data_IF_996343211633
#
_entry.id   IF_996343211633
#
_cell.length_a   1.000
_cell.length_b   1.000
_cell.length_c   1.000
_cell.angle_alpha   90.00
_cell.angle_beta   90.00
_cell.angle_gamma   90.00
#
_symmetry.space_group_name_H-M   'P 1'
#
loop_
_entity.id
_entity.type
_entity.pdbx_description
1 polymer ?
#
# COMPACT_ATOMS: atom_id res chain seq x y z
N UNK A 1 35.60 13.33 4.76
CA UNK A 1 35.93 11.83 4.95
C UNK A 1 35.14 11.06 3.80
N UNK A 2 35.88 11.19 2.76
CA UNK A 2 35.92 10.83 1.40
C UNK A 2 36.97 9.43 0.74
N UNK A 3 36.45 8.34 0.83
CA UNK A 3 37.49 7.38 0.07
C UNK A 3 36.98 6.23 0.11
N UNK A 4 36.28 5.59 -0.40
CA UNK A 4 36.77 3.86 -0.49
C UNK A 4 35.51 3.23 -1.73
N UNK A 5 35.26 3.94 -3.31
CA UNK A 5 34.30 3.18 -4.04
C UNK A 5 35.95 2.45 -4.88
N UNK A 6 35.37 1.57 -4.26
CA UNK A 6 36.47 0.44 -4.84
C UNK A 6 35.26 -0.55 -5.45
N UNK A 7 36.52 -0.54 -7.01
CA UNK A 7 36.07 -2.06 -8.35
C UNK A 7 34.54 -2.13 -8.72
N UNK A 8 33.98 -1.12 -9.32
CA UNK A 8 32.72 -1.61 -10.50
C UNK A 8 33.31 -1.48 -11.74
N UNK A 9 34.50 -0.96 -11.97
CA UNK A 9 34.92 -0.74 -13.26
C UNK A 9 35.16 -1.69 -14.48
N UNK A 10 34.45 -3.37 -14.10
CA UNK A 10 35.14 -4.38 -14.97
C UNK A 10 33.74 -4.47 -15.56
N UNK A 11 32.36 -4.04 -14.66
CA UNK A 11 31.15 -4.90 -15.40
C UNK A 11 30.39 -3.28 -16.24
N UNK A 12 30.82 -2.30 -16.03
CA UNK A 12 30.44 -1.05 -16.84
C UNK A 12 31.34 -0.98 -18.11
N UNK A 13 32.55 -1.26 -18.09
CA UNK A 13 32.95 -1.95 -19.51
C UNK A 13 31.73 -2.75 -20.64
N UNK A 14 31.75 -3.85 -19.69
CA UNK A 14 31.00 -4.66 -21.09
C UNK A 14 29.25 -4.13 -21.22
N UNK A 15 28.89 -3.08 -20.67
CA UNK A 15 27.43 -2.66 -20.40
C UNK A 15 27.55 -1.39 -21.75
N UNK A 16 28.85 -0.64 -22.03
CA UNK A 16 29.26 0.68 -23.13
C UNK A 16 29.40 -0.12 -24.51
N UNK A 17 29.90 -1.14 -23.94
CA UNK A 17 29.84 -2.11 -25.51
C UNK A 17 29.05 -2.67 -25.96
N UNK A 18 27.67 -2.91 -24.98
CA UNK A 18 26.25 -3.23 -24.97
C UNK A 18 25.48 -2.47 -25.94
N UNK A 19 25.54 -1.36 -25.27
CA UNK A 19 24.57 0.08 -25.76
C UNK A 19 25.31 0.51 -27.52
N UNK A 20 25.77 0.07 -27.95
CA UNK A 20 26.54 0.20 -29.04
C UNK A 20 26.18 -1.01 -30.53
N UNK A 21 25.61 -1.70 -29.89
CA UNK A 21 25.75 -3.18 -30.55
C UNK A 21 24.35 -3.51 -30.92
N UNK A 22 23.78 -2.28 -31.96
CA UNK A 22 22.13 -3.09 -32.81
C UNK A 22 20.65 -2.78 -32.18
N UNK A 23 20.19 -2.05 -32.14
CA UNK A 23 18.69 -1.08 -32.09
C UNK A 23 17.68 -2.14 -32.92
N UNK A 24 17.78 -3.55 -32.52
CA UNK A 24 16.85 -4.38 -32.96
C UNK A 24 16.22 -4.67 -31.68
N UNK A 25 14.80 -5.10 -31.72
CA UNK A 25 14.52 -6.00 -30.85
C UNK A 25 14.46 -7.39 -30.57
N UNK A 26 15.15 -7.61 -31.88
CA UNK A 26 15.24 -9.29 -32.09
C UNK A 26 16.81 -9.89 -31.15
N UNK A 27 17.92 -8.50 -31.28
CA UNK A 27 19.42 -8.43 -30.74
C UNK A 27 18.65 -8.95 -28.94
N UNK A 28 18.14 -7.88 -28.69
CA UNK A 28 17.67 -7.77 -27.24
C UNK A 28 16.88 -9.18 -26.96
N UNK A 29 15.80 -10.12 -27.78
CA UNK A 29 15.28 -11.03 -27.62
C UNK A 29 16.14 -12.61 -27.52
N UNK A 30 16.91 -12.69 -28.51
CA UNK A 30 18.62 -13.53 -28.36
C UNK A 30 19.07 -13.30 -27.09
N UNK A 31 19.31 -12.14 -25.98
CA UNK A 31 20.26 -11.67 -25.25
C UNK A 31 19.35 -12.58 -24.35
N UNK A 32 18.04 -12.09 -24.22
CA UNK A 32 17.00 -12.68 -23.01
C UNK A 32 17.15 -14.49 -23.29
N UNK A 33 17.18 -14.93 -24.45
CA UNK A 33 17.10 -16.35 -24.82
C UNK A 33 18.38 -17.12 -23.72
N UNK A 34 19.35 -16.55 -24.71
CA UNK A 34 20.95 -17.11 -24.04
C UNK A 34 21.27 -16.99 -22.34
N UNK A 35 20.49 -15.63 -21.79
CA UNK A 35 21.32 -15.16 -20.87
C UNK A 35 19.99 -15.78 -19.71
N UNK A 36 19.01 -15.83 -19.68
CA UNK A 36 17.76 -16.00 -18.91
C UNK A 36 17.09 -17.22 -18.98
N UNK A 37 16.66 -17.56 -20.30
CA UNK A 37 16.04 -18.99 -20.62
C UNK A 37 16.68 -20.35 -20.44
N UNK A 38 17.97 -19.98 -20.93
CA UNK A 38 19.03 -21.05 -21.90
C UNK A 38 19.57 -21.87 -19.99
N UNK A 39 20.36 -20.64 -18.84
CA UNK A 39 21.06 -20.37 -18.15
C UNK A 39 20.12 -21.22 -16.53
N UNK A 40 20.72 -22.25 -16.09
CA UNK A 40 20.16 -22.69 -14.93
C UNK A 40 19.81 -21.86 -13.55
N UNK A 41 21.28 -21.34 -13.21
CA UNK A 41 21.17 -20.37 -12.39
C UNK A 41 21.62 -18.89 -12.67
N UNK A 42 20.87 -18.17 -12.10
CA UNK A 42 20.60 -16.26 -12.73
C UNK A 42 20.60 -15.61 -11.49
N UNK A 43 21.78 -14.89 -11.18
CA UNK A 43 21.78 -13.73 -10.35
C UNK A 43 20.60 -13.08 -10.37
N UNK A 44 20.07 -12.49 -9.05
CA UNK A 44 19.08 -11.28 -9.17
C UNK A 44 19.52 -10.26 -9.86
N UNK A 45 20.57 -9.96 -10.29
CA UNK A 45 21.15 -8.78 -10.30
C UNK A 45 21.52 -8.86 -12.11
N UNK A 46 21.32 -9.87 -12.74
CA UNK A 46 21.40 -10.33 -14.27
C UNK A 46 20.00 -9.61 -14.62
N UNK A 47 18.82 -10.53 -13.80
CA UNK A 47 17.69 -10.39 -14.27
C UNK A 47 17.33 -8.85 -14.20
N UNK A 48 17.81 -7.88 -13.33
CA UNK A 48 17.25 -6.57 -12.42
C UNK A 48 18.06 -5.78 -13.71
N UNK A 49 19.10 -6.55 -14.37
CA UNK A 49 20.05 -5.24 -15.46
C UNK A 49 18.55 -5.43 -16.99
N UNK A 50 18.85 -6.80 -16.75
CA UNK A 50 17.83 -7.07 -18.17
C UNK A 50 16.34 -6.33 -18.18
N UNK A 51 15.60 -6.05 -17.19
CA UNK A 51 14.45 -5.70 -17.05
C UNK A 51 14.72 -3.84 -16.90
N UNK A 52 15.69 -3.41 -16.38
CA UNK A 52 15.97 -2.26 -16.62
C UNK A 52 16.43 -1.42 -18.11
N UNK A 53 17.17 -3.00 -19.09
CA UNK A 53 17.28 -2.89 -20.23
C UNK A 53 16.10 -2.41 -21.31
N UNK A 54 15.59 -3.46 -20.86
CA UNK A 54 13.69 -3.57 -21.18
C UNK A 54 12.85 -2.50 -21.07
N UNK A 55 12.91 -1.84 -19.97
CA UNK A 55 12.56 -0.37 -19.56
C UNK A 55 12.75 0.49 -20.32
N UNK A 56 14.33 0.90 -20.33
CA UNK A 56 14.93 1.85 -21.16
C UNK A 56 14.79 2.08 -22.35
N UNK A 57 14.51 0.59 -23.29
CA UNK A 57 14.27 0.57 -24.79
C UNK A 57 12.93 0.45 -24.99
N UNK A 58 11.94 0.64 -24.09
CA UNK A 58 10.53 0.58 -24.21
C UNK A 58 10.39 2.45 -24.09
N UNK A 59 11.36 3.16 -23.74
CA UNK A 59 11.32 4.57 -23.95
C UNK A 59 11.81 4.96 -25.37
N UNK A 60 12.47 4.28 -26.14
CA UNK A 60 12.91 4.39 -27.23
C UNK A 60 12.55 3.99 -28.70
N UNK A 61 11.84 2.85 -28.44
CA UNK A 61 11.38 1.87 -29.43
C UNK A 61 9.85 1.85 -29.48
N UNK A 62 9.13 2.13 -30.80
CA UNK A 62 7.48 2.13 -30.96
C UNK A 62 6.88 0.78 -30.45
N UNK A 63 7.41 -0.35 -30.65
CA UNK A 63 7.19 -1.29 -30.77
C UNK A 63 7.05 -1.72 -29.22
N UNK A 64 6.31 -1.28 -28.64
CA UNK A 64 6.40 -1.55 -26.89
C UNK A 64 5.73 -2.23 -26.65
N UNK A 65 4.85 -3.29 -27.17
CA UNK A 65 4.28 -4.38 -26.94
C UNK A 65 5.00 -5.87 -26.66
N UNK A 66 6.36 -5.85 -27.97
CA UNK A 66 7.32 -6.76 -28.25
C UNK A 66 7.82 -7.03 -26.58
N UNK A 67 8.08 -5.81 -26.06
CA UNK A 67 8.94 -5.67 -25.06
C UNK A 67 8.46 -6.27 -23.53
N UNK A 68 6.86 -5.62 -23.91
CA UNK A 68 6.40 -6.22 -22.61
C UNK A 68 5.88 -7.55 -22.44
N UNK A 69 6.17 -8.72 -23.93
CA UNK A 69 5.98 -9.62 -24.42
C UNK A 69 7.23 -10.34 -23.55
N UNK A 70 8.59 -9.82 -24.01
CA UNK A 70 9.85 -10.09 -23.36
C UNK A 70 10.14 -10.33 -21.68
N UNK A 71 9.51 -9.23 -21.18
CA UNK A 71 9.55 -8.94 -19.86
C UNK A 71 8.51 -9.75 -19.06
N UNK A 72 7.21 -10.40 -19.56
CA UNK A 72 6.40 -11.57 -19.55
C UNK A 72 7.35 -13.29 -19.41
N UNK A 73 8.13 -13.25 -20.29
CA UNK A 73 8.91 -14.08 -20.64
C UNK A 73 9.63 -14.40 -19.72
N UNK A 74 10.35 -13.29 -18.86
CA UNK A 74 11.83 -13.15 -18.00
C UNK A 74 10.39 -13.55 -16.39
N UNK A 75 9.98 -13.00 -16.36
CA UNK A 75 8.81 -13.07 -15.17
C UNK A 75 8.48 -14.50 -15.00
N UNK A 76 7.88 -15.24 -16.37
CA UNK A 76 7.69 -17.01 -16.15
C UNK A 76 8.45 -17.80 -16.46
N UNK A 77 9.85 -17.46 -16.62
CA UNK A 77 11.22 -18.56 -16.68
C UNK A 77 11.06 -18.83 -14.97
N UNK A 78 11.52 -20.55 -15.24
CA UNK A 78 11.43 -20.93 -13.95
C UNK A 78 12.61 -20.96 -12.83
N UNK A 79 13.65 -20.31 -13.69
CA UNK A 79 15.33 -20.32 -12.98
C UNK A 79 15.16 -18.73 -12.35
N UNK A 80 14.38 -18.32 -12.52
CA UNK A 80 14.51 -16.67 -11.99
C UNK A 80 13.15 -16.77 -10.75
N UNK A 81 14.31 -16.54 -9.78
CA UNK A 81 13.90 -16.48 -8.59
C UNK A 81 13.14 -15.17 -8.36
N UNK A 82 12.02 -14.65 -7.93
CA UNK A 82 11.26 -13.24 -7.60
C UNK A 82 11.53 -13.24 -6.74
N UNK A 83 12.63 -12.17 -6.05
CA UNK A 83 12.62 -11.81 -4.71
C UNK A 83 11.76 -10.27 -4.53
N UNK A 84 11.23 -9.95 -3.09
CA UNK A 84 10.91 -8.61 -3.12
C UNK A 84 11.63 -7.81 -3.58
N UNK A 85 13.12 -7.31 -3.24
CA UNK A 85 13.95 -6.87 -3.57
C UNK A 85 13.93 -6.84 -5.35
N UNK A 86 14.04 -7.62 -6.29
CA UNK A 86 13.82 -7.59 -7.38
C UNK A 86 12.62 -6.59 -8.14
N UNK A 87 11.50 -7.17 -7.14
CA UNK A 87 10.22 -6.59 -7.60
C UNK A 87 10.16 -4.62 -7.45
N UNK A 88 10.31 -4.51 -5.81
CA UNK A 88 10.81 -3.74 -5.54
C UNK A 88 12.22 -2.45 -6.56
N UNK A 89 12.93 -3.04 -7.35
CA UNK A 89 13.68 -2.40 -7.71
C UNK A 89 13.00 -1.58 -9.59
N UNK A 90 12.43 -3.36 -9.57
CA UNK A 90 11.70 -3.31 -10.83
C UNK A 90 10.52 -2.26 -11.55
N UNK A 91 9.91 -1.76 -10.08
CA UNK A 91 8.49 -1.02 -10.21
C UNK A 91 9.19 0.66 -9.93
N UNK A 92 10.30 0.72 -9.33
CA UNK A 92 11.11 1.57 -9.68
C UNK A 92 11.34 2.36 -10.68
N UNK A 93 11.30 1.60 -11.58
CA UNK A 93 11.44 2.06 -12.94
C UNK A 93 10.20 2.14 -14.14
N UNK A 94 9.05 2.34 -13.73
CA UNK A 94 7.98 2.62 -13.94
C UNK A 94 7.14 1.88 -15.02
N UNK A 95 7.03 1.02 -14.95
CA UNK A 95 6.66 -0.21 -16.22
C UNK A 95 5.35 -0.03 -15.95
N UNK A 96 4.53 -0.50 -17.16
CA UNK A 96 3.62 -0.49 -17.23
C UNK A 96 2.72 -1.29 -16.66
N UNK A 97 0.97 -0.96 -16.45
CA UNK A 97 -0.19 -1.78 -15.39
C UNK A 97 0.32 -3.46 -16.02
N UNK A 98 -0.17 -3.80 -17.25
CA UNK A 98 -0.22 -5.13 -17.76
C UNK A 98 1.51 -5.91 -16.81
N UNK A 99 2.81 -5.15 -17.06
CA UNK A 99 3.86 -5.60 -16.75
C UNK A 99 4.08 -6.10 -14.79
N UNK A 100 3.00 -5.03 -13.95
CA UNK A 100 3.22 -4.95 -13.37
C UNK A 100 1.89 -6.09 -12.75
N UNK A 101 1.12 -6.14 -13.16
CA UNK A 101 0.46 -7.23 -12.60
C UNK A 101 0.59 -8.72 -13.30
N UNK A 102 1.28 -8.56 -14.30
CA UNK A 102 2.25 -10.13 -14.54
C UNK A 102 3.57 -10.34 -13.38
N UNK A 103 3.77 -9.20 -12.98
CA UNK A 103 5.26 -9.75 -12.07
C UNK A 103 4.47 -9.43 -10.65
N UNK A 104 3.36 -9.02 -10.10
CA UNK A 104 2.43 -9.96 -9.39
C UNK A 104 1.67 -11.08 -8.95
N UNK A 105 1.18 -11.69 -10.21
CA UNK A 105 0.90 -12.99 -10.35
C UNK A 105 2.05 -14.15 -10.40
N UNK A 106 3.09 -13.51 -10.95
CA UNK A 106 4.29 -14.39 -10.81
C UNK A 106 5.17 -14.66 -9.87
N UNK A 107 5.32 -13.72 -9.08
CA UNK A 107 5.68 -13.40 -8.00
C UNK A 107 4.40 -14.90 -6.91
N UNK A 108 3.18 -14.38 -7.02
CA UNK A 108 2.76 -15.50 -5.97
C UNK A 108 2.62 -17.11 -6.74
N UNK A 109 2.46 -16.86 -8.21
CA UNK A 109 2.54 -18.19 -8.43
C UNK A 109 3.95 -19.14 -7.68
N UNK A 110 4.99 -18.02 -7.64
CA UNK A 110 6.40 -19.05 -7.13
C UNK A 110 6.66 -18.77 -5.92
N UNK A 111 6.32 -18.19 -5.34
CA UNK A 111 6.59 -17.79 -3.62
C UNK A 111 5.49 -18.62 -2.80
N UNK A 112 4.08 -19.15 -3.29
CA UNK A 112 3.44 -19.74 -2.60
C UNK A 112 3.06 -18.94 -1.40
N UNK A 113 3.02 -19.02 0.30
CA UNK A 113 2.35 -18.50 1.25
C UNK A 113 2.97 -17.14 1.59
N UNK A 114 4.22 -16.47 0.80
CA UNK A 114 4.68 -15.62 0.78
C UNK A 114 3.61 -14.21 0.26
N UNK A 115 3.60 -13.13 0.69
CA UNK A 115 3.03 -12.09 0.47
C UNK A 115 3.40 -10.91 -0.03
N UNK A 116 3.15 -9.95 -0.77
CA UNK A 116 3.83 -8.52 -0.75
C UNK A 116 3.78 -7.67 0.24
N UNK A 117 4.38 -7.08 0.75
CA UNK A 117 4.35 -5.85 1.75
C UNK A 117 3.81 -4.94 0.93
N UNK A 118 2.99 -3.98 2.50
CA UNK A 118 2.22 -3.29 1.92
C UNK A 118 3.30 -1.29 1.21
N UNK A 119 3.98 -1.64 1.84
CA UNK A 119 5.41 -0.90 1.47
C UNK A 119 5.94 -1.00 0.04
N UNK A 120 6.00 -2.11 -0.66
CA UNK A 120 6.31 -2.33 -1.78
C UNK A 120 5.30 -1.83 -2.60
N UNK A 121 3.68 -2.48 -2.63
CA UNK A 121 2.54 -1.89 -3.37
C UNK A 121 2.12 -0.62 -3.33
N UNK A 122 3.02 0.11 -2.22
CA UNK A 122 2.65 1.72 -2.33
C UNK A 122 3.66 2.47 -3.77
N UNK A 123 4.61 1.75 -4.22
CA UNK A 123 5.33 2.11 -5.37
C UNK A 123 4.83 2.01 -6.35
N UNK A 124 4.08 1.16 -7.06
CA UNK A 124 3.66 1.15 -7.97
C UNK A 124 1.65 2.09 -8.12
N UNK A 125 1.54 1.61 -7.19
CA UNK A 125 0.05 2.23 -6.45
C UNK A 125 0.18 4.13 -6.76
N UNK A 126 1.71 4.58 -5.65
CA UNK A 126 1.73 5.95 -6.08
C UNK A 126 1.90 6.55 -7.17
N UNK A 127 2.76 6.01 -8.24
CA UNK A 127 2.59 6.32 -9.76
C UNK A 127 0.86 5.90 -10.23
N UNK A 128 0.78 5.50 -10.50
CA UNK A 128 -1.07 5.36 -10.72
C UNK A 128 -2.03 6.10 -10.02
N UNK A 129 -1.94 6.33 -8.97
CA UNK A 129 -2.36 7.62 -8.30
C UNK A 129 -1.61 8.79 -8.77
N UNK A 130 -0.49 9.23 -8.76
CA UNK A 130 -0.16 10.21 -9.57
C UNK A 130 -0.76 10.84 -11.12
N UNK A 131 -0.17 9.32 -11.69
CA UNK A 131 -0.94 9.88 -13.33
C UNK A 131 -2.43 9.83 -13.03
N UNK A 132 -2.75 9.94 -12.25
CA UNK A 132 -4.69 9.97 -12.32
C UNK A 132 -5.44 9.08 -12.44
N UNK A 133 -4.41 7.58 -12.80
CA UNK A 133 -5.65 6.74 -13.05
C UNK A 133 -5.94 5.90 -11.97
N UNK A 134 -7.11 6.15 -11.20
CA UNK A 134 -7.27 5.67 -10.32
C UNK A 134 -8.00 4.01 -10.68
N UNK A 135 -9.00 3.53 -11.63
CA UNK A 135 -9.43 2.38 -11.62
C UNK A 135 -8.15 1.47 -11.50
N UNK A 136 -6.69 1.86 -12.30
CA UNK A 136 -5.75 0.86 -11.94
C UNK A 136 -4.81 0.70 -11.01
N UNK A 137 -5.17 1.86 -9.69
CA UNK A 137 -4.48 1.96 -8.44
C UNK A 137 -5.30 1.39 -7.59
N UNK A 138 -6.74 1.24 -7.90
CA UNK A 138 -7.63 0.47 -7.21
C UNK A 138 -7.35 -0.84 -7.16
N UNK A 139 -7.82 -1.68 -8.84
CA UNK A 139 -6.90 -2.80 -9.03
C UNK A 139 -5.52 -3.14 -8.69
N UNK A 140 -4.58 -2.42 -8.06
CA UNK A 140 -3.08 -2.64 -7.44
C UNK A 140 -3.65 -2.52 -6.58
N UNK A 141 -4.49 -2.54 -5.49
CA UNK A 141 -5.19 -2.52 -4.28
C UNK A 141 -5.44 -3.99 -3.91
N UNK A 142 -6.57 -4.45 -4.91
CA UNK A 142 -7.07 -5.71 -4.91
C UNK A 142 -5.65 -7.10 -4.81
N UNK A 143 -5.31 -6.75 -5.84
CA UNK A 143 -3.82 -7.84 -6.25
C UNK A 143 -2.70 -7.70 -5.35
N UNK A 144 -3.02 -6.35 -4.18
CA UNK A 144 -1.97 -6.76 -3.00
C UNK A 144 -2.25 -6.67 -1.68
N UNK A 145 -3.07 -5.60 -1.00
CA UNK A 145 -2.98 -5.53 0.62
C UNK A 145 -4.70 -6.02 0.61
N UNK A 146 -5.50 -6.30 -0.81
CA UNK A 146 -6.41 -6.76 -0.19
C UNK A 146 -6.79 -8.21 -0.53
N UNK A 147 -4.98 -9.01 -1.67
CA UNK A 147 -5.61 -10.31 -1.59
C UNK A 147 -5.50 -11.30 -0.38
N UNK A 148 -6.32 -12.05 -0.93
CA UNK A 148 -6.11 -13.48 0.48
C UNK A 148 -4.85 -13.78 1.06
N UNK A 149 -4.29 -13.88 0.53
CA UNK A 149 -2.92 -14.03 1.53
C UNK A 149 -2.24 -12.70 1.79
N UNK A 150 -2.49 -11.86 1.89
CA UNK A 150 -1.79 -10.68 2.50
C UNK A 150 -2.60 -10.73 3.56
N UNK A 151 -4.31 -10.59 3.47
CA UNK A 151 -5.03 -11.16 4.47
C UNK A 151 -4.96 -11.99 5.67
N UNK A 152 -4.29 -13.15 5.20
CA UNK A 152 -3.66 -14.03 5.98
C UNK A 152 -2.55 -14.03 6.40
N UNK A 153 -1.57 -13.52 5.59
CA UNK A 153 -0.34 -12.79 6.39
C UNK A 153 -0.75 -12.36 8.24
N UNK A 154 -1.59 -11.16 7.68
CA UNK A 154 -2.12 -10.34 8.87
C UNK A 154 -3.00 -10.79 9.71
N UNK A 155 -3.98 -12.27 9.59
CA UNK A 155 -4.42 -12.77 10.63
C UNK A 155 -2.98 -13.71 11.33
N UNK A 156 -1.92 -14.33 10.63
CA UNK A 156 -1.07 -14.96 11.10
C UNK A 156 -0.46 -13.90 12.33
N UNK A 157 0.06 -12.56 11.87
CA UNK A 157 0.45 -11.59 12.76
C UNK A 157 -0.32 -11.20 14.16
N UNK A 158 -1.52 -10.98 13.79
CA UNK A 158 -2.42 -10.84 15.09
C UNK A 158 -2.98 -11.92 15.74
N UNK A 159 -2.12 -13.23 15.50
CA UNK A 159 -2.44 -14.52 16.25
C UNK A 159 -1.34 -14.13 16.88
N UNK A 160 -0.30 -14.13 16.31
CA UNK A 160 1.60 -14.25 17.13
C UNK A 160 1.48 -12.89 18.20
N UNK A 161 0.70 -11.87 17.89
CA UNK A 161 0.49 -10.78 19.00
C UNK A 161 -0.42 -11.43 20.13
N UNK A 162 -1.53 -12.19 19.62
CA UNK A 162 -2.47 -12.40 21.11
C UNK A 162 -1.72 -13.42 21.71
N UNK A 163 -1.09 -14.40 20.73
CA UNK A 163 -0.36 -15.76 21.96
C UNK A 163 0.91 -14.39 22.70
N UNK A 164 1.57 -13.84 21.95
CA UNK A 164 2.67 -13.56 23.03
C UNK A 164 1.90 -12.73 24.20
N UNK A 165 0.85 -11.64 23.85
CA UNK A 165 0.07 -11.00 25.47
C UNK A 165 -0.34 -12.31 26.21
N UNK A 166 -1.28 -12.98 25.42
CA UNK A 166 -1.46 -13.91 27.00
C UNK A 166 -0.10 -14.80 27.86
N UNK A 167 0.85 -14.95 26.59
CA UNK A 167 2.04 -15.50 27.14
C UNK A 167 2.81 -14.19 28.61
N UNK A 168 2.55 -13.13 28.32
CA UNK A 168 3.06 -12.03 29.07
C UNK A 168 2.35 -12.07 29.91
N UNK A 169 1.13 -12.08 30.31
CA UNK A 169 0.27 -12.26 31.32
C UNK A 169 0.32 -13.76 32.23
N UNK A 170 0.43 -14.73 31.82
CA UNK A 170 0.90 -15.83 32.81
C UNK A 170 2.49 -16.00 32.53
N UNK A 171 2.83 -15.59 31.81
CA UNK A 171 4.23 -14.74 32.87
C UNK A 171 4.58 -14.14 34.08
N UNK A 172 3.56 -13.17 34.03
CA UNK A 172 3.07 -12.65 34.84
C UNK A 172 2.55 -13.17 36.44
N UNK A 173 1.34 -14.12 36.12
CA UNK A 173 0.89 -14.98 37.17
C UNK A 173 1.82 -15.78 37.94
N UNK A 174 3.11 -16.09 36.81
CA UNK A 174 4.36 -17.12 37.12
C UNK A 174 5.00 -16.29 38.48
N UNK A 175 5.45 -15.01 38.03
CA UNK A 175 6.10 -13.86 38.42
C UNK A 175 5.61 -13.86 40.40
N UNK A 176 3.79 -13.57 40.02
CA UNK A 176 3.77 -13.02 40.99
C UNK A 176 3.27 -14.81 41.84
N UNK A 177 2.94 -15.79 41.48
CA UNK A 177 3.26 -17.00 41.92
C UNK A 177 4.80 -17.59 42.75
N UNK A 178 6.16 -17.11 42.25
CA UNK A 178 7.22 -17.30 42.52
C UNK A 178 7.76 -16.26 44.03
N UNK A 179 6.68 -14.84 43.63
CA UNK A 179 7.78 -13.73 44.99
C UNK A 179 6.58 -13.70 46.11
N UNK A 180 5.18 -14.70 45.83
CA UNK A 180 4.52 -14.89 46.64
C UNK A 180 4.78 -16.20 47.39
N UNK A 181 5.38 -17.00 47.06
CA UNK A 181 6.28 -18.50 47.71
C UNK A 181 7.18 -17.96 48.43
N UNK A 182 7.88 -16.83 47.70
CA UNK A 182 9.55 -16.92 48.54
C UNK A 182 9.08 -15.93 49.75
N UNK A 183 8.35 -15.05 49.90
CA UNK A 183 7.72 -14.27 50.93
C UNK A 183 6.73 -14.45 51.78
N UNK A 184 6.01 -15.08 51.39
CA UNK A 184 4.89 -15.94 52.26
C UNK A 184 4.54 -17.22 52.04
N UNK A 185 5.48 -18.26 52.39
CA UNK A 185 5.14 -19.67 52.77
C UNK A 185 4.04 -20.35 52.85
N UNK A 186 3.43 -19.51 54.13
CA UNK A 186 2.14 -19.96 54.25
C UNK A 186 0.77 -19.86 53.72
N UNK A 187 0.93 -19.36 52.95
CA UNK A 187 -0.14 -18.67 52.07
C UNK A 187 -1.04 -19.82 51.05
N UNK A 188 -2.34 -20.13 51.86
CA UNK A 188 -3.14 -21.02 51.20
C UNK A 188 -3.82 -20.94 49.81
N UNK A 189 -4.66 -21.21 49.26
CA UNK A 189 -5.30 -21.40 47.85
C UNK A 189 -4.78 -20.06 47.02
N UNK A 190 -3.97 -19.57 46.27
CA UNK A 190 -3.55 -18.78 45.39
C UNK A 190 -4.72 -18.19 44.48
N UNK A 191 -5.63 -19.59 43.91
CA UNK A 191 -6.41 -19.69 42.84
C UNK A 191 -7.29 -18.32 43.10
N UNK A 192 -7.43 -18.20 44.32
CA UNK A 192 -8.65 -16.76 44.17
C UNK A 192 -8.03 -15.29 43.78
N UNK A 193 -6.30 -15.33 44.03
CA UNK A 193 -5.22 -13.88 43.40
C UNK A 193 -5.47 -14.53 42.28
N UNK A 194 -5.11 -15.25 41.88
CA UNK A 194 -4.75 -15.93 39.74
C UNK A 194 -6.58 -15.22 39.40
N UNK A 195 -7.95 -15.78 39.87
CA UNK A 195 -9.09 -15.78 39.26
C UNK A 195 -8.92 -13.82 39.54
N UNK A 196 -8.55 -13.20 40.25
CA UNK A 196 -8.67 -11.55 40.25
C UNK A 196 -7.82 -10.88 39.31
N UNK A 197 -6.44 -11.56 39.40
CA UNK A 197 -5.59 -11.03 38.34
C UNK A 197 -5.42 -10.75 37.14
N UNK A 198 -6.86 -12.13 36.72
CA UNK A 198 -6.73 -12.56 35.22
C UNK A 198 -8.19 -11.79 35.07
N UNK A 199 -8.93 -11.48 35.75
CA UNK A 199 -10.24 -10.76 35.99
C UNK A 199 -9.37 -9.51 35.27
N UNK A 200 -8.71 -8.62 36.28
CA UNK A 200 -8.16 -7.41 36.07
C UNK A 200 -8.05 -7.39 34.76
N UNK A 201 -6.65 -8.18 34.65
CA UNK A 201 -6.12 -8.51 32.86
C UNK A 201 -7.44 -7.92 31.88
N UNK A 202 -8.08 -9.12 32.28
CA UNK A 202 -9.62 -9.22 30.95
C UNK A 202 -9.93 -8.02 30.89
N UNK A 203 -10.54 -7.20 32.08
CA UNK A 203 -10.99 -6.73 31.76
C UNK A 203 -10.43 -5.13 31.43
N UNK A 204 -9.10 -5.03 31.50
CA UNK A 204 -8.40 -3.82 31.06
C UNK A 204 -8.00 -3.80 30.00
N UNK A 205 -7.60 -5.16 29.66
CA UNK A 205 -7.30 -5.23 28.07
C UNK A 205 -8.80 -4.99 27.42
N UNK A 206 -9.80 -5.59 27.97
CA UNK A 206 -11.01 -4.69 26.80
C UNK A 206 -11.70 -3.22 26.87
N UNK A 207 -11.19 -2.99 27.89
CA UNK A 207 -11.38 -1.48 27.91
C UNK A 207 -9.99 -0.80 27.28
N UNK A 208 -9.20 -1.04 26.99
CA UNK A 208 -7.86 -0.85 26.23
C UNK A 208 -8.16 -1.21 24.79
N UNK A 209 -8.56 -1.90 24.40
CA UNK A 209 -9.49 -2.37 22.93
C UNK A 209 -10.45 -1.84 22.33
N UNK A 210 -11.38 -1.22 23.68
CA UNK A 210 -12.29 -0.44 23.07
C UNK A 210 -11.54 0.87 23.15
N UNK A 211 -10.94 1.40 23.66
CA UNK A 211 -10.42 2.96 23.75
C UNK A 211 -9.18 3.08 22.62
N UNK A 212 -8.76 2.16 22.08
CA UNK A 212 -7.40 2.23 21.30
C UNK A 212 -8.04 2.02 19.62
N UNK A 213 -9.09 1.57 20.13
CA UNK A 213 -10.21 1.00 18.85
C UNK A 213 -10.77 2.14 18.13
N UNK A 214 -11.27 3.17 19.29
CA UNK A 214 -11.72 4.38 18.86
C UNK A 214 -11.07 5.11 18.39
N UNK A 215 -9.99 5.71 18.89
CA UNK A 215 -8.91 6.77 18.21
C UNK A 215 -8.21 6.20 17.12
N UNK A 216 -7.85 5.20 16.57
CA UNK A 216 -7.17 4.98 15.33
C UNK A 216 -8.02 4.75 14.11
N UNK A 217 -9.06 5.26 14.41
CA UNK A 217 -10.24 4.47 12.68
C UNK A 217 -10.88 6.14 12.31
N UNK A 218 -11.41 6.94 13.30
CA UNK A 218 -11.81 8.36 13.05
C UNK A 218 -10.77 9.47 12.55
N UNK A 219 -9.91 9.71 13.08
CA UNK A 219 -8.89 10.54 12.73
C UNK A 219 -7.89 10.51 12.24
N UNK A 220 -7.11 9.57 11.46
CA UNK A 220 -6.15 9.20 10.94
C UNK A 220 -6.44 8.63 9.28
N UNK A 221 -8.10 8.23 9.00
CA UNK A 221 -7.59 7.51 8.15
C UNK A 221 -8.20 8.12 7.00
N UNK A 222 -8.47 8.91 7.22
CA UNK A 222 -8.54 10.32 5.96
C UNK A 222 -10.14 10.38 5.43
N UNK A 223 -10.71 10.73 4.14
CA UNK A 223 -12.03 11.15 4.16
C UNK A 223 -12.91 9.35 3.54
N UNK A 224 -11.95 8.00 4.28
CA UNK A 224 -12.88 6.69 4.34
C UNK A 224 -12.93 6.35 5.57
N UNK A 225 -14.19 6.07 6.06
CA UNK A 225 -14.00 4.60 7.59
C UNK A 225 -15.02 3.95 6.91
N UNK A 226 -14.83 2.95 8.26
CA UNK A 226 -15.36 1.56 8.00
C UNK A 226 -17.23 1.53 8.29
N UNK A 227 -18.16 0.69 7.52
CA UNK A 227 -19.46 0.91 7.76
C UNK A 227 -19.91 0.41 9.29
N UNK A 228 -20.32 0.85 9.99
CA UNK A 228 -21.01 0.61 11.38
C UNK A 228 -21.79 -0.71 11.39
N UNK A 229 -21.52 -1.43 12.72
CA UNK A 229 -20.78 -2.55 12.52
C UNK A 229 -20.20 -4.04 12.04
N UNK A 230 -19.51 -3.60 11.44
CA UNK A 230 -18.21 -4.35 11.35
C UNK A 230 -17.07 -4.47 12.46
N UNK A 231 -16.60 -5.43 12.27
CA UNK A 231 -16.08 -6.09 13.19
C UNK A 231 -14.53 -5.57 13.18
N UNK A 232 -14.23 -5.17 14.56
CA UNK A 232 -12.27 -4.86 14.97
C UNK A 232 -11.34 -5.96 14.21
N UNK A 233 -11.80 -6.90 14.14
CA UNK A 233 -10.73 -8.12 13.80
C UNK A 233 -10.77 -7.88 11.97
N UNK A 234 -11.43 -7.53 10.94
CA UNK A 234 -11.94 -7.01 10.39
C UNK A 234 -11.05 -5.91 9.71
N UNK A 235 -11.38 -4.69 10.56
CA UNK A 235 -10.37 -3.63 10.75
C UNK A 235 -8.92 -3.83 11.04
N UNK A 236 -8.38 -4.40 11.70
CA UNK A 236 -6.89 -4.75 11.67
C UNK A 236 -6.64 -5.28 10.22
N UNK A 237 -7.20 -6.44 9.77
CA UNK A 237 -6.84 -7.46 8.74
C UNK A 237 -6.99 -6.25 6.94
N UNK A 238 -7.46 -5.16 7.08
CA UNK A 238 -7.49 -4.46 6.03
C UNK A 238 -7.48 -3.09 6.22
N UNK A 239 -6.68 -2.79 7.82
CA UNK A 239 -6.38 -1.60 7.28
C UNK A 239 -6.01 -0.60 6.83
N UNK A 240 -4.41 -1.80 6.04
CA UNK A 240 -3.55 -1.24 5.23
C UNK A 240 -4.93 -1.18 3.97
N UNK A 241 -5.68 -1.57 3.38
CA UNK A 241 -6.30 -1.36 2.33
C UNK A 241 -7.28 -0.08 2.67
N UNK A 242 -7.92 -0.15 3.74
CA UNK A 242 -8.20 0.98 4.11
C UNK A 242 -7.33 2.19 3.92
N UNK A 243 -6.29 2.31 4.26
CA UNK A 243 -5.68 3.73 3.19
C UNK A 243 -5.09 3.75 2.43
N UNK A 244 -4.99 2.58 1.58
CA UNK A 244 -5.14 3.17 0.38
C UNK A 244 -6.26 3.45 -0.58
N UNK A 245 -7.26 3.03 -0.10
CA UNK A 245 -8.97 3.13 -0.29
C UNK A 245 -8.90 4.68 -0.38
N UNK A 246 -8.51 4.93 0.79
CA UNK A 246 -9.26 6.53 1.35
C UNK A 246 -8.12 7.57 0.39
N UNK A 247 -6.92 7.19 0.04
CA UNK A 247 -5.85 8.21 -0.81
C UNK A 247 -6.79 7.61 -2.30
N UNK A 248 -7.08 6.96 -2.76
CA UNK A 248 -7.98 6.62 -4.15
C UNK A 248 -8.78 7.63 -4.00
N UNK A 249 -10.00 7.90 -3.25
CA UNK A 249 -11.05 8.67 -3.12
C UNK A 249 -10.80 9.74 -2.87
N UNK A 250 -9.81 10.45 -2.11
CA UNK A 250 -9.28 11.66 -2.49
C UNK A 250 -8.67 12.08 -3.83
N UNK A 251 -8.07 11.43 -4.64
CA UNK A 251 -7.78 11.71 -5.61
C UNK A 251 -8.22 11.73 -6.53
N UNK A 252 -9.85 10.83 -7.08
CA UNK A 252 -10.90 10.69 -7.71
C UNK A 252 -11.99 11.89 -7.33
N UNK A 253 -11.95 12.22 -6.11
CA UNK A 253 -13.04 12.97 -5.59
C UNK A 253 -12.50 14.60 -6.33
N UNK A 254 -10.98 14.75 -6.50
CA UNK A 254 -10.32 16.15 -6.81
C UNK A 254 -10.05 16.34 -8.19
N UNK A 255 -10.01 15.04 -9.01
CA UNK A 255 -9.91 14.70 -10.96
C UNK A 255 -11.48 14.53 -11.19
N UNK A 256 -12.17 13.94 -10.26
CA UNK A 256 -13.84 13.56 -11.47
C UNK A 256 -14.63 14.48 -10.18
N UNK A 257 -14.56 14.84 -9.10
CA UNK A 257 -15.55 15.39 -8.33
C UNK A 257 -16.43 16.53 -8.82
N UNK A 258 -17.79 16.55 -8.83
CA UNK A 258 -18.23 17.54 -9.11
C UNK A 258 -18.40 17.79 -7.55
N UNK A 259 -17.99 19.63 -7.14
CA UNK A 259 -17.69 19.84 -5.90
C UNK A 259 -17.24 18.83 -4.38
N UNK A 260 -16.22 18.31 -5.20
CA UNK A 260 -15.16 17.44 -3.99
C UNK A 260 -15.83 16.23 -3.52
N UNK A 261 -17.04 16.03 -4.17
CA UNK A 261 -17.64 13.82 -4.48
C UNK A 261 -16.82 13.65 -5.00
N UNK A 262 -16.27 12.16 -5.02
CA UNK A 262 -15.76 10.87 -5.64
C UNK A 262 -17.19 10.48 -6.21
N UNK A 263 -16.74 9.93 -7.64
CA UNK A 263 -17.76 9.06 -8.86
C UNK A 263 -18.36 7.96 -7.83
N UNK A 264 -19.55 7.62 -8.31
CA UNK A 264 -20.35 6.77 -7.71
C UNK A 264 -20.00 5.66 -7.97
N UNK A 265 -19.16 4.88 -8.95
CA UNK A 265 -18.98 4.01 -9.44
C UNK A 265 -17.95 3.59 -8.48
N UNK A 266 -16.35 4.33 -7.74
CA UNK A 266 -15.66 4.44 -6.76
C UNK A 266 -16.35 4.32 -5.39
N UNK A 267 -17.19 5.34 -5.05
CA UNK A 267 -18.65 5.06 -3.91
C UNK A 267 -18.52 3.53 -3.77
N UNK A 268 -19.68 2.82 -4.95
CA UNK A 268 -19.91 1.62 -4.66
C UNK A 268 -18.75 0.49 -4.09
N UNK A 269 -18.01 0.35 -5.13
CA UNK A 269 -16.78 -0.31 -4.75
C UNK A 269 -16.17 -0.63 -3.33
N UNK A 270 -16.50 0.70 -2.92
CA UNK A 270 -15.82 1.13 -1.18
C UNK A 270 -17.18 0.49 -0.63
N UNK A 271 -18.66 1.04 -0.63
CA UNK A 271 -19.48 0.15 -0.29
C UNK A 271 -19.12 -1.73 0.17
N UNK A 272 -19.36 -2.21 -1.13
CA UNK A 272 -18.62 -3.52 -1.05
C UNK A 272 -17.78 -3.66 -0.44
N UNK A 273 -16.91 -3.13 -0.11
CA UNK A 273 -15.70 -3.36 0.57
C UNK A 273 -15.98 -3.54 2.19
N UNK A 274 -17.34 -2.67 2.67
CA UNK A 274 -17.91 -1.99 3.79
C UNK A 274 -16.98 -1.10 4.38
N UNK A 275 -16.78 -0.30 3.25
CA UNK A 275 -16.16 1.18 3.79
C UNK A 275 -17.23 2.37 3.22
N UNK A 276 -17.19 3.46 3.85
CA UNK A 276 -17.95 4.43 3.82
C UNK A 276 -17.27 5.67 3.57
N UNK A 277 -17.18 6.73 2.61
CA UNK A 277 -16.91 7.89 2.78
C UNK A 277 -16.92 8.76 4.16
N UNK A 278 -16.54 9.31 4.66
CA UNK A 278 -16.34 10.18 5.82
C UNK A 278 -16.90 11.36 5.57
N UNK A 279 -17.58 12.09 5.84
CA UNK A 279 -18.50 13.65 5.77
C UNK A 279 -17.01 14.60 6.34
N UNK A 280 -16.49 15.25 5.30
CA UNK A 280 -15.32 16.28 6.40
C UNK A 280 -16.21 16.84 7.44
N UNK A 281 -15.57 17.37 8.60
CA UNK A 281 -16.32 17.34 10.45
C UNK A 281 -16.84 18.97 9.75
N UNK A 282 -16.31 20.01 8.70
CA UNK A 282 -16.43 21.17 7.80
C UNK A 282 -18.01 21.42 7.42
N UNK A 283 -18.24 19.84 6.68
CA UNK A 283 -19.70 19.82 5.94
C UNK A 283 -20.59 19.08 7.19
N UNK A 284 -20.39 18.47 8.19
CA UNK A 284 -21.12 18.07 9.30
C UNK A 284 -21.01 19.60 9.82
N UNK A 285 -20.48 20.54 10.34
CA UNK A 285 -20.76 21.52 10.80
C UNK A 285 -21.37 22.59 10.23
N UNK A 286 -21.17 22.62 8.87
CA UNK A 286 -21.89 23.30 7.86
C UNK A 286 -23.54 22.93 8.25
N UNK A 287 -24.01 22.08 7.93
CA UNK A 287 -25.28 21.17 8.03
C UNK A 287 -25.99 21.14 9.20
N UNK A 288 -25.35 21.09 10.48
CA UNK A 288 -25.67 22.00 11.67
C UNK A 288 -25.72 23.12 11.32
N UNK A 289 -25.10 24.32 11.43
CA UNK A 289 -25.20 25.65 10.72
C UNK A 289 -26.35 25.83 10.60
N UNK A 290 -27.05 24.89 9.10
CA UNK A 290 -27.83 25.56 8.91
C UNK A 290 -28.67 24.91 9.01
N UNK A 291 -28.76 23.60 9.91
CA UNK A 291 -30.27 23.07 10.85
C UNK A 291 -30.61 24.01 11.82
N UNK A 292 -29.35 24.60 12.79
CA UNK A 292 -29.43 25.04 13.83
C UNK A 292 -29.64 26.86 13.63
N UNK A 293 -29.95 27.39 11.93
CA UNK A 293 -30.02 28.87 12.07
C UNK A 293 -28.28 29.44 12.13
N UNK A 294 -27.46 29.15 12.59
CA UNK A 294 -26.27 29.57 12.83
C UNK A 294 -25.86 29.39 14.46
N UNK A 295 -26.68 29.19 15.41
CA UNK A 295 -27.01 29.77 16.48
C UNK A 295 -25.50 28.53 17.39
N UNK A 296 -24.68 29.07 17.89
CA UNK A 296 -23.33 28.55 18.59
C UNK A 296 -22.32 28.25 17.46
N UNK A 297 -22.36 29.14 16.16
CA UNK A 297 -21.00 28.74 15.85
C UNK A 297 -20.50 30.39 15.67
N UNK A 298 -19.15 30.73 16.19
CA UNK A 298 -18.22 31.84 15.51
C UNK A 298 -17.38 31.81 14.24
N UNK A 299 -16.86 32.99 13.62
CA UNK A 299 -16.76 33.45 12.11
C UNK A 299 -15.64 33.50 12.11
N UNK A 300 -14.71 32.67 12.15
CA UNK A 300 -13.04 32.74 12.23
C UNK A 300 -12.75 32.34 10.54
N UNK A 301 -11.64 33.47 10.29
CA UNK A 301 -11.08 33.34 8.77
C UNK A 301 -10.45 32.19 8.34
N UNK A 302 -10.42 31.56 7.46
CA UNK A 302 -9.69 30.45 6.99
C UNK A 302 -8.11 30.70 7.00
N UNK A 303 -7.03 30.20 7.47
CA UNK A 303 -6.03 29.90 7.33
C UNK A 303 -5.80 28.45 6.00
N UNK A 304 -4.96 29.93 4.92
CA UNK A 304 -4.21 29.02 4.14
C UNK A 304 -3.32 28.03 4.33
N UNK A 305 -2.59 27.12 4.30
CA UNK A 305 -1.05 26.32 4.13
C UNK A 305 -1.12 26.50 3.13
N UNK A 306 0.78 26.77 2.58
CA UNK A 306 0.86 27.48 1.07
C UNK A 306 1.14 25.61 0.72
N UNK A 307 1.20 25.11 1.62
CA UNK A 307 1.32 23.57 0.80
C UNK A 307 -0.02 22.88 0.13
N UNK A 308 -0.55 23.41 0.97
CA UNK A 308 -2.55 23.12 0.11
C UNK A 308 -2.49 23.62 -1.23
N UNK A 309 -2.01 25.10 -1.17
CA UNK A 309 -2.06 25.68 -2.27
C UNK A 309 -1.89 25.47 -3.30
N UNK A 310 -0.19 24.44 -2.83
CA UNK A 310 0.73 23.66 -4.74
C UNK A 310 -0.05 23.04 -5.22
N UNK A 311 -0.51 21.89 -4.13
CA UNK A 311 -1.00 20.78 -4.76
C UNK A 311 -2.57 21.31 -4.86
N UNK A 312 -3.28 21.83 -4.73
CA UNK A 312 -4.81 22.76 -5.65
C UNK A 312 -4.03 23.11 -7.25
N UNK A 313 -2.97 23.94 -6.82
CA UNK A 313 -2.49 24.31 -8.29
C UNK A 313 -2.01 23.08 -9.45
N UNK A 314 -1.88 21.73 -8.92
CA UNK A 314 -1.21 21.26 -9.30
C UNK A 314 -2.19 20.09 -9.72
N UNK A 315 -3.08 19.92 -8.99
CA UNK A 315 -4.66 19.58 -9.70
C UNK A 315 -5.78 20.07 -11.13
N UNK A 316 -5.76 21.03 -10.24
CA UNK A 316 -6.07 21.88 -11.25
C UNK A 316 -5.62 21.43 -13.25
N UNK A 317 -4.40 21.81 -12.85
CA UNK A 317 -3.59 21.46 -14.43
C UNK A 317 -3.77 20.32 -14.93
N UNK A 318 -4.30 18.94 -14.32
CA UNK A 318 -4.50 17.80 -14.72
C UNK A 318 -5.61 18.05 -15.23
N UNK A 319 -6.97 18.36 -14.23
CA UNK A 319 -8.48 18.29 -14.64
C UNK A 319 -8.46 19.52 -15.77
N UNK A 320 -7.90 20.28 -16.25
CA UNK A 320 -8.35 20.98 -17.65
C UNK A 320 -7.65 20.58 -18.42
N UNK A 321 -6.50 19.06 -18.27
CA UNK A 321 -5.83 17.85 -19.57
C UNK A 321 -7.00 17.20 -19.97
N UNK A 322 -8.23 16.77 -18.89
CA UNK A 322 -8.82 15.71 -18.94
C UNK A 322 -10.44 16.16 -19.57
N UNK A 323 -10.29 18.03 -19.72
CA UNK A 323 -11.93 18.37 -19.80
C UNK A 323 -12.02 18.37 -21.42
N UNK A 324 -12.97 18.23 -22.14
CA UNK A 324 -12.85 18.54 -23.13
C UNK A 324 -12.78 19.75 -23.81
N UNK A 325 -12.25 20.45 -24.75
CA UNK A 325 -11.82 21.57 -25.43
C UNK A 325 -12.71 22.50 -25.31
N UNK A 326 -14.34 22.22 -25.38
CA UNK A 326 -14.95 23.20 -25.13
C UNK A 326 -15.24 24.33 -23.63
N UNK A 327 -14.90 23.24 -22.59
CA UNK A 327 -14.91 23.41 -21.48
C UNK A 327 -13.63 24.36 -21.09
N UNK A 328 -12.34 23.60 -21.39
CA UNK A 328 -11.27 25.11 -21.66
C UNK A 328 -11.27 25.80 -21.98
N UNK A 329 -12.05 26.51 -22.71
CA UNK A 329 -12.12 27.83 -22.86
C UNK A 329 -12.74 28.91 -21.92
N UNK A 330 -13.73 28.21 -20.67
CA UNK A 330 -14.48 28.95 -20.21
C UNK A 330 -13.87 29.00 -18.62
N UNK A 331 -12.88 28.30 -18.70
CA UNK A 331 -11.99 28.03 -17.24
C UNK A 331 -10.75 29.47 -17.14
N UNK A 332 -10.70 30.25 -18.42
CA UNK A 332 -9.75 31.31 -18.65
C UNK A 332 -10.38 32.68 -19.18
N UNK A 333 -11.74 32.80 -18.68
CA UNK A 333 -12.40 34.08 -18.32
C UNK A 333 -12.64 34.50 -17.50
#
# INVERSE_FOLDING_TARGET
>A
MFTRLGRFSGIQRSFHTYSARKSSIASLSQVVKKEILEKENISEEQVLNMLRTCSIMKGKIPQGEQIDSLIEKIFAAPNVKITSNVLRKFWLTKPSFANIECSIQNYYDKNGDLSINREDAMIPFRQFLWDGEVEKALKIVDLTTAHPRYIDMQKSKMRSYLIRYAGSCFGLIGAIEILTRIFFADVGSLGKVYAMVLAYIGNTSFLASLAFTGKNINQDTGPLRWRPGTLQNYWYQHNDELMMCSKVLEVDAEIHGNEGFATKEIIQNFFDRKMIPNEPEQEIMMQQYWLGGGDGFEWVEPDQDPLDFLWKQHLEKIRNQHLPKAEQKLSIE
#
